data_IF_044321753856
#
_entry.id   IF_044321753856
#
_cell.length_a   1.000
_cell.length_b   1.000
_cell.length_c   1.000
_cell.angle_alpha   90.00
_cell.angle_beta   90.00
_cell.angle_gamma   90.00
#
_symmetry.space_group_name_H-M   'P 1'
#
loop_
_entity.id
_entity.type
_entity.pdbx_description
1 polymer ?
#
# COMPACT_ATOMS: atom_id res chain seq x y z
N UNK A 1 -28.69 -20.88 -19.74
CA UNK A 1 -28.25 -19.49 -19.52
C UNK A 1 -28.10 -19.42 -17.93
N UNK A 2 -29.21 -20.63 -17.20
CA UNK A 2 -29.47 -20.22 -15.51
C UNK A 2 -28.35 -20.81 -15.16
N UNK A 3 -27.54 -21.98 -15.51
CA UNK A 3 -26.96 -22.95 -14.87
C UNK A 3 -25.94 -22.26 -14.44
N UNK A 4 -24.90 -21.16 -14.99
CA UNK A 4 -23.47 -20.82 -14.62
C UNK A 4 -24.04 -19.74 -13.73
N UNK A 5 -25.50 -18.60 -13.93
CA UNK A 5 -25.92 -17.92 -12.61
C UNK A 5 -26.18 -18.28 -11.03
N UNK A 6 -26.75 -19.68 -11.45
CA UNK A 6 -26.49 -20.56 -9.74
C UNK A 6 -25.94 -21.22 -9.53
N UNK A 7 -24.57 -21.39 -10.62
CA UNK A 7 -23.20 -21.77 -10.03
C UNK A 7 -22.22 -20.08 -9.30
N UNK A 8 -22.34 -19.02 -9.70
CA UNK A 8 -22.02 -17.96 -8.78
C UNK A 8 -22.74 -17.73 -7.89
N UNK A 9 -24.00 -17.59 -7.83
CA UNK A 9 -24.74 -17.73 -6.49
C UNK A 9 -24.65 -18.94 -5.68
N UNK A 10 -24.22 -19.45 -5.91
CA UNK A 10 -23.77 -20.75 -4.88
C UNK A 10 -22.30 -20.89 -4.24
N UNK A 11 -21.52 -20.28 -4.79
CA UNK A 11 -20.16 -19.79 -4.39
C UNK A 11 -20.69 -18.41 -3.52
N UNK A 12 -21.27 -17.32 -4.03
CA UNK A 12 -21.37 -16.30 -3.43
C UNK A 12 -22.58 -16.40 -1.77
N UNK A 13 -23.33 -17.23 -1.91
CA UNK A 13 -24.05 -17.23 -0.32
C UNK A 13 -23.43 -18.74 0.48
N UNK A 14 -21.84 -19.01 0.35
CA UNK A 14 -20.91 -19.70 1.09
C UNK A 14 -20.68 -18.50 2.09
N UNK A 15 -21.01 -19.32 3.50
CA UNK A 15 -19.89 -17.98 3.78
C UNK A 15 -18.42 -18.16 4.01
N UNK A 16 -17.75 -17.06 4.41
CA UNK A 16 -16.38 -17.22 3.97
C UNK A 16 -16.16 -17.86 5.51
N UNK A 17 -15.14 -18.65 5.07
CA UNK A 17 -14.33 -19.89 5.67
C UNK A 17 -13.51 -18.67 7.03
N UNK A 18 -12.97 -19.46 7.70
CA UNK A 18 -12.52 -19.21 9.19
C UNK A 18 -10.82 -18.34 9.12
N UNK A 19 -10.12 -19.28 8.00
CA UNK A 19 -8.93 -18.43 7.10
C UNK A 19 -9.15 -17.15 6.00
N UNK A 20 -10.31 -17.28 5.84
CA UNK A 20 -11.13 -16.43 4.66
C UNK A 20 -10.74 -14.44 5.91
N UNK A 21 -11.61 -15.10 7.09
CA UNK A 21 -12.05 -14.08 7.38
C UNK A 21 -10.43 -13.57 8.54
N UNK A 22 -9.44 -14.56 8.98
CA UNK A 22 -8.19 -14.20 9.12
C UNK A 22 -7.80 -13.81 8.66
N UNK A 23 -7.72 -14.20 7.41
CA UNK A 23 -6.79 -13.17 6.29
C UNK A 23 -7.53 -12.09 5.80
N UNK A 24 -8.45 -11.65 6.00
CA UNK A 24 -9.45 -10.16 6.21
C UNK A 24 -8.86 -9.02 7.47
N UNK A 25 -8.90 -9.99 8.53
CA UNK A 25 -8.47 -9.09 9.78
C UNK A 25 -6.72 -8.71 9.78
N UNK A 26 -6.25 -9.31 9.26
CA UNK A 26 -4.69 -9.21 9.01
C UNK A 26 -4.76 -7.82 7.81
N UNK A 27 -5.28 -8.01 6.66
CA UNK A 27 -5.82 -6.60 5.89
C UNK A 27 -6.17 -5.56 6.19
N UNK A 28 -7.03 -5.28 6.98
CA UNK A 28 -7.44 -4.38 8.19
C UNK A 28 -6.41 -3.80 8.79
N UNK A 29 -5.53 -4.77 9.61
CA UNK A 29 -4.45 -4.87 10.31
C UNK A 29 -3.28 -4.11 9.79
N UNK A 30 -3.27 -4.46 8.22
CA UNK A 30 -1.85 -3.56 7.75
C UNK A 30 -2.34 -2.20 7.27
N UNK A 31 -3.83 -1.47 7.30
CA UNK A 31 -4.58 -0.38 6.52
C UNK A 31 -3.28 0.85 7.12
N UNK A 32 -3.39 0.56 8.40
CA UNK A 32 -2.83 1.84 9.07
C UNK A 32 -1.43 1.85 9.01
N UNK A 33 -0.74 0.65 8.80
CA UNK A 33 1.06 0.73 8.13
C UNK A 33 1.12 1.66 7.17
N UNK A 34 0.11 1.59 6.48
CA UNK A 34 0.23 2.25 5.12
C UNK A 34 0.25 3.32 5.05
N UNK A 35 0.10 3.94 6.58
CA UNK A 35 -0.22 5.19 6.88
C UNK A 35 1.89 5.93 7.68
N UNK A 36 2.17 5.07 7.72
CA UNK A 36 3.37 5.29 8.79
C UNK A 36 4.37 5.00 8.05
N UNK A 37 4.76 4.07 7.06
CA UNK A 37 5.68 3.98 5.70
C UNK A 37 5.65 4.65 4.41
N UNK A 38 6.32 5.00 3.89
CA UNK A 38 6.71 5.78 2.68
C UNK A 38 6.13 4.45 1.80
N UNK A 39 4.83 4.52 1.15
CA UNK A 39 5.07 3.81 -0.59
C UNK A 39 5.68 3.72 -1.48
N UNK A 40 6.55 4.84 -1.76
CA UNK A 40 7.78 5.21 -2.78
C UNK A 40 8.73 6.30 -2.19
N UNK A 41 9.81 5.76 -2.05
CA UNK A 41 11.35 6.71 -2.36
C UNK A 41 12.01 7.11 -3.46
N UNK A 42 11.95 8.32 -3.34
CA UNK A 42 12.58 9.06 -4.78
C UNK A 42 13.94 9.79 -4.77
N UNK A 43 14.63 10.13 -5.64
CA UNK A 43 15.91 10.53 -5.58
C UNK A 43 16.19 11.51 -6.31
N UNK A 44 16.52 12.78 -7.02
CA UNK A 44 16.61 13.40 -8.23
C UNK A 44 17.95 14.09 -8.14
N UNK A 45 18.62 12.93 -9.08
CA UNK A 45 20.20 13.36 -9.38
C UNK A 45 20.05 14.38 -10.39
N UNK A 46 20.80 15.45 -10.49
CA UNK A 46 21.43 16.30 -11.00
C UNK A 46 22.82 17.03 -11.22
N UNK A 47 23.48 17.01 -12.68
CA UNK A 47 24.98 17.33 -12.71
C UNK A 47 25.80 18.33 -11.59
N UNK A 48 24.19 19.41 -11.86
CA UNK A 48 24.54 20.62 -10.91
C UNK A 48 24.64 21.15 -9.30
N UNK A 49 24.18 19.61 -8.67
CA UNK A 49 23.61 19.57 -7.17
C UNK A 49 23.96 18.11 -6.86
N UNK A 50 25.53 18.38 -5.97
CA UNK A 50 26.70 17.14 -5.88
C UNK A 50 25.55 16.66 -4.13
N UNK A 51 24.57 16.89 -3.90
CA UNK A 51 23.77 15.98 -3.09
C UNK A 51 22.02 16.25 -3.41
N UNK A 52 21.90 14.88 -4.10
CA UNK A 52 20.56 14.45 -4.71
C UNK A 52 19.11 15.00 -3.88
N UNK A 53 18.27 15.05 -4.34
CA UNK A 53 17.20 15.60 -3.66
C UNK A 53 16.06 14.54 -3.33
N UNK A 54 15.84 14.39 -2.15
CA UNK A 54 15.54 12.86 -2.09
C UNK A 54 13.97 12.95 -1.05
N UNK A 55 13.20 12.51 -1.40
CA UNK A 55 11.82 12.64 -1.21
C UNK A 55 11.28 11.09 -1.30
N UNK A 56 10.13 10.70 0.30
CA UNK A 56 9.76 9.97 0.70
C UNK A 56 8.07 10.23 0.29
N UNK A 57 7.05 9.41 -0.16
CA UNK A 57 5.66 9.63 -0.75
C UNK A 57 4.78 9.01 0.15
N UNK A 58 4.19 9.01 1.17
CA UNK A 58 3.29 8.58 1.89
C UNK A 58 1.49 8.71 0.94
N UNK A 59 1.06 8.12 1.94
CA UNK A 59 -0.57 8.08 1.35
C UNK A 59 -1.05 9.71 1.55
N UNK A 60 -0.58 10.21 2.80
CA UNK A 60 -1.27 11.41 2.93
C UNK A 60 -0.46 12.72 3.24
N UNK A 61 0.61 12.38 2.78
CA UNK A 61 1.65 13.67 2.43
C UNK A 61 3.12 13.02 1.71
N UNK A 62 4.14 14.24 1.83
CA UNK A 62 5.59 14.65 1.14
C UNK A 62 6.51 14.53 2.11
N UNK A 63 7.56 13.76 2.16
CA UNK A 63 8.53 14.06 3.10
C UNK A 63 9.78 14.29 2.72
N UNK A 64 10.07 15.57 2.52
CA UNK A 64 12.14 15.42 2.26
C UNK A 64 12.47 14.65 2.96
N UNK A 65 13.75 13.87 2.56
CA UNK A 65 14.21 13.31 3.61
C UNK A 65 15.86 13.95 3.91
N UNK A 66 16.14 14.11 5.28
CA UNK A 66 17.59 14.33 5.78
C UNK A 66 18.73 13.76 5.25
N UNK A 67 19.31 14.97 4.82
CA UNK A 67 20.88 14.39 4.15
C UNK A 67 22.32 14.92 5.26
N UNK A 68 23.48 14.49 5.40
CA UNK A 68 24.26 14.94 6.00
C UNK A 68 24.89 16.71 6.09
N UNK A 69 24.05 16.73 4.29
CA UNK A 69 24.47 18.46 3.96
C UNK A 69 23.42 19.01 3.82
N UNK A 70 22.47 19.13 4.54
CA UNK A 70 21.14 19.67 4.56
C UNK A 70 20.26 19.71 5.69
N UNK A 71 20.90 19.41 7.08
CA UNK A 71 20.35 19.55 8.76
C UNK A 71 21.79 20.00 9.55
#
# INVERSE_FOLDING_TARGET
MNEKIARYQAVLTKPVSLSGRVLLLITVFLIPLTFQFPLWKMAFQSNQYPDPLRLEIYINHLEGQKTPRRD
#
